data_IF_084802547255
#
_entry.id   IF_084802547255
#
_cell.length_a   1.000
_cell.length_b   1.000
_cell.length_c   1.000
_cell.angle_alpha   90.00
_cell.angle_beta   90.00
_cell.angle_gamma   90.00
#
_symmetry.space_group_name_H-M   'P 1'
#
loop_
_entity.id
_entity.type
_entity.pdbx_description
1 polymer ?
#
# COMPACT_ATOMS: atom_id res chain seq x y z
N UNK A 1 1.58 44.59 9.53
CA UNK A 1 2.10 44.23 8.23
C UNK A 1 3.14 43.46 7.39
N UNK A 2 4.16 43.46 8.41
CA UNK A 2 5.08 42.17 8.28
C UNK A 2 4.78 41.00 8.83
N UNK A 3 4.13 40.59 9.86
CA UNK A 3 4.24 39.37 10.40
C UNK A 3 2.78 38.49 9.12
N UNK A 4 1.84 39.01 8.64
CA UNK A 4 1.60 38.44 7.26
C UNK A 4 2.00 38.42 6.13
N UNK A 5 2.51 39.34 5.87
CA UNK A 5 3.57 38.45 4.99
C UNK A 5 4.66 37.70 4.88
N UNK A 6 5.04 37.68 6.35
CA UNK A 6 6.11 36.58 6.53
C UNK A 6 4.75 35.27 6.37
N UNK A 7 3.61 35.04 7.07
CA UNK A 7 2.44 33.91 6.61
C UNK A 7 2.57 33.39 5.40
N UNK A 8 2.05 34.69 4.60
CA UNK A 8 1.74 34.14 3.34
C UNK A 8 2.93 33.28 2.96
N UNK A 9 4.49 34.14 2.37
CA UNK A 9 5.45 33.64 2.31
C UNK A 9 5.69 32.05 3.21
N UNK A 10 5.33 31.63 4.25
CA UNK A 10 5.74 30.56 5.15
C UNK A 10 4.26 29.34 4.35
N UNK A 11 3.10 30.25 3.66
CA UNK A 11 2.06 29.24 3.46
C UNK A 11 2.62 28.46 2.02
N UNK A 12 3.22 30.09 1.20
CA UNK A 12 3.62 29.40 -0.05
C UNK A 12 4.79 28.63 -0.29
N UNK A 13 6.18 28.49 1.20
CA UNK A 13 6.71 27.61 1.31
C UNK A 13 6.16 26.03 1.45
N UNK A 14 5.42 26.02 2.24
CA UNK A 14 4.71 24.88 2.47
C UNK A 14 3.86 24.47 1.12
N UNK A 15 3.18 24.58 0.27
CA UNK A 15 2.43 24.77 -0.83
C UNK A 15 3.50 24.10 -2.12
N UNK A 16 4.52 24.47 -2.12
CA UNK A 16 6.01 23.77 -3.09
C UNK A 16 6.02 22.16 -2.92
N UNK A 17 6.33 21.88 -1.71
CA UNK A 17 6.75 20.41 -1.46
C UNK A 17 5.02 19.99 -1.67
N UNK A 18 3.85 20.37 -1.32
CA UNK A 18 2.68 19.58 -1.17
C UNK A 18 2.37 19.61 -3.01
N UNK A 19 3.20 20.76 -3.90
CA UNK A 19 2.57 20.31 -5.15
C UNK A 19 3.37 19.35 -6.09
N UNK A 20 4.75 19.26 -5.22
CA UNK A 20 5.83 18.74 -5.91
C UNK A 20 6.47 17.49 -5.18
N UNK A 21 5.43 16.52 -5.10
CA UNK A 21 6.18 14.68 -4.33
C UNK A 21 6.99 14.53 -4.87
N UNK A 22 7.82 14.83 -6.00
CA UNK A 22 9.15 14.07 -6.46
C UNK A 22 9.93 14.39 -5.78
N UNK A 23 10.54 15.81 -4.92
CA UNK A 23 11.41 16.37 -4.46
C UNK A 23 11.59 15.34 -3.23
N UNK A 24 10.26 15.59 -2.29
CA UNK A 24 10.39 14.35 -1.08
C UNK A 24 10.59 12.88 -1.50
N UNK A 25 9.99 12.19 -2.83
CA UNK A 25 10.29 10.85 -2.97
C UNK A 25 12.15 10.94 -3.15
N UNK A 26 12.47 11.39 -4.20
CA UNK A 26 14.24 11.47 -3.86
C UNK A 26 14.68 11.58 -2.79
N UNK A 27 14.15 12.45 -1.99
CA UNK A 27 14.76 12.77 -0.38
C UNK A 27 14.76 11.41 0.45
N UNK A 28 13.63 10.96 0.04
CA UNK A 28 13.54 9.51 0.86
C UNK A 28 13.83 8.45 0.94
N UNK A 29 14.22 8.65 -1.20
CA UNK A 29 15.19 7.67 -1.85
C UNK A 29 16.99 7.50 -1.05
N UNK A 30 17.28 8.98 -1.15
CA UNK A 30 18.71 9.47 -1.02
C UNK A 30 18.56 8.96 0.38
N UNK A 31 18.21 9.08 1.39
CA UNK A 31 17.90 9.32 2.99
C UNK A 31 17.84 7.37 3.42
N UNK A 32 17.52 6.72 2.37
CA UNK A 32 17.28 5.69 2.67
C UNK A 32 18.72 4.50 2.45
N UNK A 33 19.26 5.33 1.56
CA UNK A 33 20.99 5.18 0.89
C UNK A 33 22.03 5.21 1.60
N UNK A 34 21.89 6.45 1.82
CA UNK A 34 22.68 7.11 3.14
C UNK A 34 22.69 6.81 4.48
N UNK A 35 23.61 5.81 5.12
CA UNK A 35 23.39 5.82 6.80
C UNK A 35 23.62 6.80 7.48
N UNK A 36 22.51 7.38 7.41
CA UNK A 36 22.18 8.63 8.15
C UNK A 36 21.90 7.88 9.66
N UNK A 37 22.37 9.33 10.83
CA UNK A 37 22.28 8.51 11.95
C UNK A 37 20.21 8.68 12.30
N UNK A 38 20.24 7.91 13.02
CA UNK A 38 18.39 7.44 12.95
C UNK A 38 17.92 8.38 13.27
N UNK A 39 18.53 9.58 14.09
CA UNK A 39 17.47 10.83 15.00
C UNK A 39 17.36 11.65 13.64
N UNK A 40 18.14 11.59 12.63
CA UNK A 40 17.78 12.37 11.27
C UNK A 40 16.55 11.96 10.39
N UNK A 41 16.87 10.52 10.42
CA UNK A 41 15.35 9.59 9.89
C UNK A 41 14.67 9.81 11.05
N UNK A 42 14.19 9.90 12.01
CA UNK A 42 12.89 10.03 12.77
C UNK A 42 12.65 11.89 12.29
N UNK A 43 13.60 12.38 12.61
CA UNK A 43 13.30 14.21 12.31
C UNK A 43 12.64 13.78 10.89
N UNK A 44 12.99 13.55 9.97
CA UNK A 44 12.37 13.56 8.63
C UNK A 44 10.85 12.96 9.06
N UNK A 45 10.29 12.12 9.44
CA UNK A 45 9.22 11.10 9.38
C UNK A 45 8.62 12.26 10.02
N UNK A 46 8.90 12.85 11.32
CA UNK A 46 7.86 13.85 12.38
C UNK A 46 7.22 15.34 11.17
N UNK A 47 8.40 15.45 10.65
CA UNK A 47 8.17 16.55 9.68
C UNK A 47 7.14 16.13 9.02
N UNK A 48 7.38 14.83 7.63
CA UNK A 48 6.30 14.62 6.91
C UNK A 48 5.09 14.04 7.54
N UNK A 49 4.61 13.48 8.79
CA UNK A 49 3.94 13.29 9.04
C UNK A 49 3.01 14.97 10.02
N UNK A 50 3.99 16.21 10.19
CA UNK A 50 3.15 16.87 10.09
C UNK A 50 3.16 17.76 9.42
N UNK A 51 3.51 17.73 8.23
CA UNK A 51 3.31 18.21 6.75
C UNK A 51 1.84 17.77 5.59
N UNK A 52 1.51 16.21 6.25
CA UNK A 52 0.45 15.92 5.56
C UNK A 52 0.01 15.29 6.22
N UNK A 53 -0.24 15.14 7.92
CA UNK A 53 -1.01 14.92 9.12
C UNK A 53 -2.26 15.69 9.54
N UNK A 54 -2.64 16.45 9.05
CA UNK A 54 -3.83 17.13 9.32
C UNK A 54 -5.00 17.10 9.21
N UNK A 55 -5.40 15.56 8.47
CA UNK A 55 -6.46 15.00 8.58
C UNK A 55 -7.46 15.73 7.38
N UNK A 56 -7.23 16.13 6.73
CA UNK A 56 -7.86 17.25 5.28
C UNK A 56 -7.93 15.95 4.38
N UNK A 57 -8.62 15.06 3.95
CA UNK A 57 -8.85 14.54 2.92
C UNK A 57 -7.94 15.23 1.62
N UNK A 58 -8.21 16.15 1.36
CA UNK A 58 -6.70 17.05 0.23
C UNK A 58 -5.16 16.31 1.04
N UNK A 59 -4.46 16.41 2.06
CA UNK A 59 -3.52 16.03 2.70
C UNK A 59 -3.23 14.80 2.53
N UNK A 60 -4.28 13.78 2.84
CA UNK A 60 -4.08 12.49 2.34
C UNK A 60 -3.84 11.87 1.53
N UNK A 61 -4.48 12.54 0.45
CA UNK A 61 -4.47 12.51 -1.03
C UNK A 61 -3.17 12.67 -1.55
N UNK A 62 -2.50 13.45 -1.27
CA UNK A 62 -0.97 14.31 -1.27
C UNK A 62 -0.31 13.48 -0.99
N UNK A 63 -0.40 12.86 0.34
CA UNK A 63 0.39 11.94 1.31
C UNK A 63 0.88 10.30 0.18
N UNK A 64 -0.53 10.06 -0.16
CA UNK A 64 -0.80 8.54 -0.93
C UNK A 64 0.30 8.86 -2.18
N UNK A 65 -0.01 10.25 -2.81
CA UNK A 65 0.58 10.42 -4.30
C UNK A 65 1.98 10.60 -3.68
N UNK A 66 2.61 11.12 -2.78
CA UNK A 66 3.72 10.76 -2.70
C UNK A 66 4.82 9.42 -2.07
N UNK A 67 3.76 8.48 -1.83
CA UNK A 67 4.26 7.46 -1.43
C UNK A 67 3.82 6.78 -2.48
N UNK A 68 3.13 6.78 -3.81
CA UNK A 68 3.17 6.38 -4.49
C UNK A 68 4.26 6.55 -5.64
N UNK A 69 4.93 7.56 -5.20
CA UNK A 69 6.35 7.74 -5.91
C UNK A 69 7.49 7.75 -5.58
N UNK A 70 7.16 7.65 -4.40
CA UNK A 70 8.38 6.82 -3.49
C UNK A 70 8.22 5.38 -3.60
N UNK A 71 7.76 4.73 -3.72
CA UNK A 71 7.84 3.31 -4.19
C UNK A 71 8.29 3.25 -5.70
N UNK A 72 7.80 4.19 -6.52
CA UNK A 72 8.28 3.80 -7.97
C UNK A 72 9.51 3.94 -8.56
N UNK A 73 9.98 5.23 -7.30
CA UNK A 73 11.50 5.17 -7.27
C UNK A 73 12.34 4.22 -6.84
N UNK A 74 11.81 3.45 -5.61
CA UNK A 74 12.54 2.59 -4.79
C UNK A 74 12.55 1.16 -6.14
N UNK A 75 11.82 1.05 -6.96
CA UNK A 75 11.22 -0.09 -7.45
C UNK A 75 12.37 -0.10 -8.55
N UNK A 76 12.46 1.06 -9.36
CA UNK A 76 12.76 1.57 -10.30
C UNK A 76 14.56 1.80 -10.30
N UNK A 77 15.00 1.79 -8.49
CA UNK A 77 16.76 1.67 -8.30
C UNK A 77 16.81 0.08 -8.41
N UNK A 78 15.81 -0.01 -7.90
CA UNK A 78 15.97 -1.91 -7.42
C UNK A 78 16.65 -2.40 -8.42
N UNK A 79 18.00 -3.69 -8.82
CA UNK A 79 18.31 -4.32 -9.47
C UNK A 79 17.65 -5.79 -9.72
N UNK A 80 16.78 -6.06 -8.39
CA UNK A 80 15.94 -7.47 -7.95
C UNK A 80 15.15 -7.10 -7.11
N UNK A 81 13.90 -7.48 -7.34
CA UNK A 81 13.00 -8.24 -6.43
C UNK A 81 13.49 -7.95 -5.15
N UNK A 82 14.01 -9.00 -4.69
CA UNK A 82 14.79 -9.33 -3.54
C UNK A 82 15.29 -7.88 -2.47
N UNK A 83 16.07 -7.26 -3.47
CA UNK A 83 16.60 -5.88 -2.89
C UNK A 83 15.43 -4.85 -2.64
N UNK A 84 14.24 -4.90 -3.10
CA UNK A 84 13.10 -4.17 -2.68
C UNK A 84 12.05 -4.45 -1.45
N UNK A 85 12.55 -6.08 -0.68
CA UNK A 85 12.19 -6.71 0.14
C UNK A 85 12.77 -6.66 0.98
N UNK A 86 14.57 -6.64 1.07
CA UNK A 86 15.02 -6.38 1.88
C UNK A 86 15.57 -4.88 2.52
N UNK A 87 14.87 -3.64 1.78
CA UNK A 87 15.36 -2.69 1.70
C UNK A 87 14.34 -1.96 2.86
N UNK A 88 14.69 -1.49 4.10
CA UNK A 88 14.17 -0.85 4.61
C UNK A 88 13.79 0.69 4.65
N UNK A 89 12.38 0.56 3.58
CA UNK A 89 12.26 1.98 2.76
C UNK A 89 11.85 3.02 4.30
N UNK A 90 12.22 4.34 3.86
CA UNK A 90 11.57 5.22 4.57
C UNK A 90 10.32 5.49 4.97
N UNK A 91 9.56 5.25 3.44
CA UNK A 91 8.08 5.45 3.23
C UNK A 91 7.68 4.37 3.81
N UNK A 92 7.55 3.35 4.49
CA UNK A 92 7.14 2.11 4.79
C UNK A 92 7.00 2.63 6.52
N UNK A 93 8.13 2.90 7.19
CA UNK A 93 8.17 3.91 8.73
C UNK A 93 6.89 4.96 8.93
N UNK A 94 7.03 5.80 7.81
CA UNK A 94 6.48 6.88 7.90
C UNK A 94 4.71 6.52 7.81
N UNK A 95 4.25 5.63 6.73
CA UNK A 95 2.92 5.15 6.02
C UNK A 95 2.80 4.38 7.48
N UNK A 96 3.64 3.59 8.37
CA UNK A 96 3.48 2.77 9.41
C UNK A 96 2.55 3.69 10.56
N UNK A 97 3.83 4.68 10.68
CA UNK A 97 3.69 6.06 12.06
C UNK A 97 2.23 6.59 11.57
N UNK A 98 1.75 6.97 10.64
CA UNK A 98 0.69 7.49 10.21
C UNK A 98 -0.18 6.88 10.27
N UNK A 99 -0.33 5.81 10.66
CA UNK A 99 -1.67 4.57 10.11
C UNK A 99 -1.83 4.62 12.57
N UNK A 100 -0.81 4.61 12.92
CA UNK A 100 -0.75 4.27 14.26
C UNK A 100 -1.29 5.68 15.23
N UNK A 101 -0.98 7.10 14.45
CA UNK A 101 -1.82 7.97 14.72
C UNK A 101 -3.01 8.05 14.39
N UNK A 102 -3.50 7.71 13.79
CA UNK A 102 -5.08 7.81 13.42
C UNK A 102 -5.61 6.74 14.16
N UNK A 103 -5.01 5.05 14.59
CA UNK A 103 -5.91 4.03 14.80
C UNK A 103 -5.94 4.40 16.63
N UNK A 104 -4.50 5.35 17.22
CA UNK A 104 -4.92 5.59 18.44
C UNK A 104 -4.23 4.01 19.02
N UNK A 105 -3.29 3.10 18.40
CA UNK A 105 -2.69 1.82 18.83
C UNK A 105 -1.44 2.24 19.23
N UNK A 106 -0.59 2.33 19.39
CA UNK A 106 0.66 2.42 19.28
C UNK A 106 0.69 0.94 19.50
N UNK A 107 1.49 -0.09 18.28
CA UNK A 107 2.09 -0.97 18.61
C UNK A 107 3.40 -0.65 18.88
N UNK A 108 3.48 -1.28 20.26
CA UNK A 108 4.86 -1.58 20.84
C UNK A 108 5.83 -2.41 20.63
N UNK A 109 5.52 -3.29 19.56
CA UNK A 109 6.26 -4.01 18.65
C UNK A 109 6.84 -3.31 18.08
N UNK A 110 8.39 -3.70 18.32
CA UNK A 110 9.30 -3.48 17.04
C UNK A 110 9.42 -4.48 15.59
N UNK A 111 9.78 -3.44 14.73
CA UNK A 111 9.53 -3.95 13.02
C UNK A 111 9.99 -5.10 12.60
N UNK A 112 11.14 -5.40 13.46
CA UNK A 112 12.17 -6.63 13.42
C UNK A 112 11.80 -8.09 13.52
N UNK A 113 10.39 -8.19 14.01
CA UNK A 113 9.88 -9.64 14.45
C UNK A 113 9.85 -9.96 12.80
N UNK A 114 10.69 -11.01 12.32
CA UNK A 114 10.77 -12.07 11.52
C UNK A 114 8.82 -12.78 11.35
N UNK A 115 8.35 -13.07 10.12
CA UNK A 115 7.41 -13.66 9.85
C UNK A 115 6.96 -14.77 11.06
N UNK A 116 8.04 -15.70 11.04
CA UNK A 116 7.70 -16.45 12.43
C UNK A 116 6.95 -15.92 13.75
N UNK A 117 7.75 -15.27 14.19
CA UNK A 117 6.98 -14.48 15.38
C UNK A 117 5.84 -14.44 15.91
N UNK A 118 5.31 -13.64 14.94
CA UNK A 118 3.60 -13.42 14.82
C UNK A 118 2.43 -14.74 14.75
N UNK A 119 2.97 -15.92 14.69
CA UNK A 119 2.49 -17.58 14.80
C UNK A 119 1.98 -17.63 16.31
N UNK A 120 2.96 -16.99 17.52
CA UNK A 120 2.56 -17.18 18.89
C UNK A 120 1.49 -16.42 19.38
N UNK A 121 1.21 -15.20 18.95
CA UNK A 121 -0.11 -14.42 19.02
C UNK A 121 -1.37 -14.91 18.63
N UNK A 122 -1.90 -15.20 19.83
CA UNK A 122 -3.35 -15.95 19.77
C UNK A 122 -4.67 -15.20 18.71
N UNK A 123 -4.14 -13.91 18.99
CA UNK A 123 -5.14 -13.25 18.29
C UNK A 123 -4.96 -12.85 16.84
N UNK A 124 -3.68 -12.80 16.51
CA UNK A 124 -2.75 -12.55 15.09
C UNK A 124 -3.40 -14.11 14.31
N UNK A 125 -3.16 -15.29 15.14
CA UNK A 125 -3.76 -16.34 14.32
C UNK A 125 -5.36 -16.44 14.53
N UNK A 126 -6.32 -15.82 14.91
CA UNK A 126 -7.48 -15.50 15.20
C UNK A 126 -7.75 -15.18 13.47
N UNK A 127 -7.37 -14.21 13.64
CA UNK A 127 -7.49 -13.52 12.25
C UNK A 127 -6.96 -14.07 11.08
N UNK A 128 -5.78 -14.85 11.01
CA UNK A 128 -5.36 -14.91 10.11
C UNK A 128 -6.62 -16.86 9.16
N UNK A 129 -7.21 -17.08 10.76
CA UNK A 129 -7.81 -18.27 10.59
C UNK A 129 -9.11 -17.33 10.01
N UNK A 130 -9.86 -16.42 10.37
CA UNK A 130 -10.56 -15.86 9.93
C UNK A 130 -10.77 -15.59 8.21
N UNK A 131 -9.48 -14.72 8.01
CA UNK A 131 -9.10 -14.53 6.78
C UNK A 131 -9.09 -15.89 5.73
N UNK A 132 -8.87 -16.67 5.82
CA UNK A 132 -8.69 -18.06 5.01
C UNK A 132 -9.75 -19.09 5.40
N UNK A 133 -10.76 -18.52 5.87
CA UNK A 133 -12.24 -19.23 6.16
C UNK A 133 -13.11 -18.50 5.06
N UNK A 134 -12.98 -16.95 5.42
CA UNK A 134 -13.58 -16.03 3.98
C UNK A 134 -12.86 -16.43 2.98
N UNK A 135 -11.60 -16.40 2.62
CA UNK A 135 -11.46 -16.78 1.51
C UNK A 135 -11.81 -17.83 0.65
N UNK A 136 -11.88 -19.33 1.28
CA UNK A 136 -12.48 -20.12 0.88
C UNK A 136 -13.81 -19.67 0.86
N UNK A 137 -14.56 -19.70 1.34
CA UNK A 137 -15.97 -19.07 1.54
C UNK A 137 -16.40 -18.60 0.07
N UNK A 138 -15.99 -17.07 -0.38
CA UNK A 138 -15.64 -16.23 -1.36
C UNK A 138 -15.65 -17.39 -2.55
N UNK A 139 -14.64 -17.76 -2.66
CA UNK A 139 -14.20 -19.29 -3.98
C UNK A 139 -15.52 -20.19 -4.07
N UNK A 140 -15.91 -20.63 -3.26
CA UNK A 140 -17.11 -21.29 -3.02
C UNK A 140 -18.42 -20.79 -3.76
N UNK A 141 -18.73 -19.61 -2.96
CA UNK A 141 -19.75 -18.58 -3.18
C UNK A 141 -19.64 -18.70 -5.45
N UNK A 142 -18.46 -18.05 -5.57
CA UNK A 142 -17.84 -17.77 -7.09
C UNK A 142 -17.85 -18.55 -7.98
N UNK A 143 -17.49 -19.94 -7.23
CA UNK A 143 -17.80 -21.30 -8.61
C UNK A 143 -19.11 -21.92 -8.11
N UNK A 144 -19.45 -21.74 -7.34
CA UNK A 144 -21.19 -22.19 -7.05
C UNK A 144 -22.26 -21.19 -7.95
N UNK A 145 -21.79 -19.72 -7.70
CA UNK A 145 -22.66 -18.57 -8.82
C UNK A 145 -21.91 -19.45 -10.34
N UNK A 146 -20.95 -19.51 -10.86
CA UNK A 146 -20.18 -20.03 -12.13
C UNK A 146 -21.36 -20.97 -12.59
N UNK A 147 -20.94 -22.22 -11.95
CA UNK A 147 -21.83 -23.31 -11.98
C UNK A 147 -23.60 -23.17 -12.37
N UNK A 148 -24.27 -22.36 -11.29
CA UNK A 148 -24.89 -22.37 -11.39
C UNK A 148 -25.74 -21.42 -12.74
N UNK A 149 -24.63 -20.27 -12.94
CA UNK A 149 -25.46 -19.73 -14.28
C UNK A 149 -25.13 -20.24 -15.22
N UNK A 150 -23.82 -21.38 -15.70
CA UNK A 150 -24.08 -22.32 -16.46
C UNK A 150 -25.12 -23.39 -16.92
N UNK A 151 -26.13 -23.29 -15.83
CA UNK A 151 -27.37 -23.84 -15.96
C UNK A 151 -28.22 -23.01 -16.65
N UNK A 152 -28.58 -21.63 -16.22
CA UNK A 152 -29.34 -20.54 -16.80
C UNK A 152 -28.80 -20.34 -17.84
N UNK A 153 -27.64 -20.43 -18.81
CA UNK A 153 -27.01 -19.54 -19.91
C UNK A 153 -28.32 -20.16 -20.94
N UNK A 154 -28.71 -18.51 -21.51
CA UNK A 154 -29.70 -18.58 -23.02
C UNK A 154 -29.27 -19.68 -23.94
N UNK A 155 -30.07 -20.62 -24.19
CA UNK A 155 -30.04 -21.54 -25.61
C UNK A 155 -29.24 -21.32 -26.47
N UNK A 156 -28.80 -19.77 -27.08
CA UNK A 156 -27.94 -19.60 -27.89
C UNK A 156 -27.04 -19.81 -28.08
N UNK A 157 -26.52 -19.48 -26.47
CA UNK A 157 -24.75 -19.74 -26.02
C UNK A 157 -24.56 -21.10 -25.93
N UNK A 158 -25.42 -21.66 -25.59
CA UNK A 158 -25.24 -23.38 -25.08
C UNK A 158 -25.15 -24.14 -26.80
N UNK A 159 -25.91 -23.53 -27.54
CA UNK A 159 -25.83 -24.35 -28.88
C UNK A 159 -24.51 -24.16 -29.53
N UNK A 160 -23.82 -22.52 -29.36
CA UNK A 160 -22.78 -22.46 -29.84
C UNK A 160 -21.21 -23.32 -29.07
N UNK A 161 -21.68 -23.41 -27.87
CA UNK A 161 -20.67 -24.27 -27.25
C UNK A 161 -20.65 -25.45 -27.24
N UNK A 162 -21.57 -26.14 -27.75
CA UNK A 162 -21.88 -27.79 -27.76
C UNK A 162 -21.27 -27.85 -29.64
N UNK A 163 -21.84 -26.64 -30.30
CA UNK A 163 -21.02 -26.84 -31.80
C UNK A 163 -20.09 -27.24 -31.75
N UNK A 164 -19.19 -26.35 -31.11
CA UNK A 164 -17.76 -26.05 -30.74
C UNK A 164 -17.04 -27.68 -30.40
N UNK A 165 -17.80 -27.63 -28.67
CA UNK A 165 -17.23 -28.77 -28.55
C UNK A 165 -17.37 -30.10 -29.66
N UNK A 166 -18.83 -30.31 -30.47
CA UNK A 166 -18.55 -31.31 -31.51
C UNK A 166 -17.46 -31.30 -32.84
N UNK A 167 -17.28 -30.21 -32.82
CA UNK A 167 -15.68 -29.24 -33.86
C UNK A 167 -14.50 -29.71 -33.61
N UNK A 168 -14.53 -29.83 -32.31
CA UNK A 168 -13.22 -29.77 -31.83
C UNK A 168 -13.20 -31.86 -31.64
N UNK A 169 -14.22 -32.65 -31.20
CA UNK A 169 -13.94 -33.89 -31.23
C UNK A 169 -13.99 -34.24 -32.71
N UNK A 170 -14.12 -33.54 -33.97
CA UNK A 170 -13.57 -34.00 -35.11
C UNK A 170 -12.58 -33.80 -35.27
N UNK A 171 -11.52 -33.12 -35.27
CA UNK A 171 -10.26 -32.62 -34.95
C UNK A 171 -8.83 -33.66 -34.64
N UNK A 172 -9.67 -34.67 -33.62
CA UNK A 172 -9.06 -35.97 -33.15
C UNK A 172 -8.93 -37.23 -33.63
#
# INVERSE_FOLDING_TARGET
MAMQQQLDLYQQMFYVPQARCDYLACLFFLMSRVKLAEKAKRTVERVTLTLFGYGQPREEYLMLKLFQHAISEEVRSAPTIADVIESHPLFLSIALHAREMRCGVSSGKPIDETFEGTFFDPHARAEYIRHLQMLHHLTEQFVNAMFGSVRQMPYSISSIVRELLAAAKLLD
#
